data_IF_853260359421
#
_entry.id   IF_853260359421
#
_cell.length_a   1.000
_cell.length_b   1.000
_cell.length_c   1.000
_cell.angle_alpha   90.00
_cell.angle_beta   90.00
_cell.angle_gamma   90.00
#
_symmetry.space_group_name_H-M   'P 1'
#
loop_
_entity.id
_entity.type
_entity.pdbx_description
1 polymer ?
#
# COMPACT_ATOMS: atom_id res chain seq x y z
N UNK A 1 33.90 36.57 19.39
CA UNK A 1 35.30 36.89 19.48
C UNK A 1 36.01 36.86 18.23
N UNK A 2 35.50 35.48 17.53
CA UNK A 2 36.67 34.76 17.24
C UNK A 2 36.50 34.91 15.46
N UNK A 3 37.61 35.82 14.61
CA UNK A 3 37.76 35.67 13.60
C UNK A 3 36.88 34.98 12.50
N UNK A 4 36.28 35.90 11.68
CA UNK A 4 35.47 35.62 10.13
C UNK A 4 36.03 37.05 9.26
N UNK A 5 37.29 37.14 9.28
CA UNK A 5 37.97 37.94 7.84
C UNK A 5 38.95 37.77 7.18
N UNK A 6 38.85 37.66 6.18
CA UNK A 6 40.12 37.53 5.71
C UNK A 6 40.60 36.35 4.35
N UNK A 7 39.58 35.39 4.02
CA UNK A 7 39.90 34.18 3.29
C UNK A 7 38.54 34.47 2.64
N UNK A 8 38.29 34.95 1.11
CA UNK A 8 37.40 34.41 0.29
C UNK A 8 37.25 33.29 0.44
N UNK A 9 36.20 32.55 0.43
CA UNK A 9 35.39 31.57 0.04
C UNK A 9 36.48 30.49 -0.82
N UNK A 10 36.57 29.49 0.10
CA UNK A 10 38.18 28.77 -0.93
C UNK A 10 37.69 28.48 -2.86
N UNK A 11 36.40 27.62 -2.85
CA UNK A 11 35.62 27.84 -3.77
C UNK A 11 35.55 28.96 -4.92
N UNK A 12 35.38 30.34 -4.47
CA UNK A 12 35.89 31.49 -5.26
C UNK A 12 37.12 31.73 -5.81
N UNK A 13 38.37 31.43 -4.79
CA UNK A 13 39.79 31.49 -5.65
C UNK A 13 39.81 30.32 -6.61
N UNK A 14 39.86 29.22 -6.45
CA UNK A 14 39.48 27.75 -6.94
C UNK A 14 38.53 28.14 -8.80
N UNK A 15 37.32 28.71 -8.52
CA UNK A 15 36.92 29.56 -9.76
C UNK A 15 37.77 30.45 -10.45
N UNK A 16 38.19 31.36 -10.20
CA UNK A 16 39.03 32.41 -10.67
C UNK A 16 40.38 31.49 -11.48
N UNK A 17 41.10 30.87 -10.31
CA UNK A 17 42.04 29.95 -10.98
C UNK A 17 41.82 29.24 -12.62
N UNK A 18 40.56 28.33 -12.45
CA UNK A 18 39.84 28.07 -13.45
C UNK A 18 39.65 28.68 -14.33
N UNK A 19 39.17 29.36 -14.45
CA UNK A 19 38.62 30.91 -15.72
C UNK A 19 39.63 31.77 -16.11
N UNK A 20 40.51 31.88 -15.15
CA UNK A 20 41.73 32.97 -16.03
C UNK A 20 42.85 31.83 -16.23
N UNK A 21 43.01 30.59 -16.44
CA UNK A 21 43.81 29.49 -17.36
C UNK A 21 42.89 28.74 -18.34
N UNK A 22 41.54 28.97 -18.16
CA UNK A 22 40.99 28.74 -19.91
C UNK A 22 40.28 29.89 -20.35
N UNK A 23 40.65 30.88 -20.22
CA UNK A 23 40.68 32.09 -20.99
C UNK A 23 41.97 32.86 -21.13
N UNK A 24 42.83 32.25 -21.16
CA UNK A 24 44.38 32.66 -21.31
C UNK A 24 44.85 30.96 -22.61
N UNK A 25 43.88 30.44 -22.85
CA UNK A 25 44.44 29.63 -23.85
C UNK A 25 43.20 29.31 -24.93
N UNK A 26 42.12 29.90 -24.04
CA UNK A 26 41.02 30.37 -25.31
C UNK A 26 40.35 31.44 -25.39
N UNK A 27 39.76 31.89 -26.33
CA UNK A 27 39.66 33.43 -26.61
C UNK A 27 37.86 32.94 -26.22
N UNK A 28 37.25 33.90 -25.49
CA UNK A 28 35.78 34.20 -25.05
C UNK A 28 35.58 35.64 -25.48
N UNK A 29 34.09 35.36 -25.88
CA UNK A 29 34.18 36.72 -25.93
C UNK A 29 33.48 38.16 -24.47
N UNK A 30 33.95 39.12 -24.67
CA UNK A 30 33.10 39.70 -23.35
C UNK A 30 32.11 39.46 -22.95
N UNK A 31 30.94 39.01 -23.45
CA UNK A 31 29.74 38.81 -23.36
C UNK A 31 29.16 37.42 -22.30
N UNK A 32 30.52 36.43 -22.80
CA UNK A 32 30.46 35.33 -22.84
C UNK A 32 31.10 35.40 -20.93
N UNK A 33 32.21 35.75 -20.63
CA UNK A 33 32.83 35.71 -19.46
C UNK A 33 32.18 35.46 -18.30
N UNK A 34 30.64 36.20 -17.85
CA UNK A 34 29.76 36.35 -16.79
C UNK A 34 29.48 34.95 -17.07
N UNK A 35 28.66 34.31 -17.72
CA UNK A 35 28.26 33.02 -17.59
C UNK A 35 29.23 32.14 -17.69
N UNK A 36 30.20 31.90 -18.24
CA UNK A 36 31.31 30.88 -17.77
C UNK A 36 31.66 30.86 -16.50
N UNK A 37 31.70 32.13 -15.76
CA UNK A 37 31.94 32.31 -14.63
C UNK A 37 31.32 32.03 -13.30
N UNK A 38 29.74 32.65 -13.63
CA UNK A 38 28.81 31.94 -12.88
C UNK A 38 28.24 29.69 -13.51
N UNK A 39 29.17 29.23 -14.23
CA UNK A 39 28.35 28.36 -14.54
C UNK A 39 29.71 27.04 -13.79
N UNK A 40 30.74 28.09 -13.29
CA UNK A 40 31.90 27.08 -12.63
C UNK A 40 31.78 27.29 -11.91
N UNK A 41 31.44 28.50 -11.10
CA UNK A 41 31.60 28.60 -9.76
C UNK A 41 30.05 27.78 -9.04
N UNK A 42 28.89 27.61 -9.79
CA UNK A 42 28.02 26.91 -9.45
C UNK A 42 28.47 25.17 -9.42
N UNK A 43 29.05 24.75 -10.14
CA UNK A 43 29.99 23.48 -10.70
C UNK A 43 30.36 23.27 -9.02
N UNK A 44 31.38 24.41 -9.06
CA UNK A 44 32.29 23.56 -7.68
C UNK A 44 31.61 23.62 -6.42
N UNK A 45 30.33 24.99 -6.03
CA UNK A 45 29.74 25.01 -5.10
C UNK A 45 28.09 23.96 -4.89
N UNK A 46 28.17 22.88 -6.17
CA UNK A 46 27.31 22.13 -6.03
C UNK A 46 28.23 20.90 -5.81
N UNK A 47 29.74 20.64 -5.96
CA UNK A 47 30.67 19.46 -5.54
C UNK A 47 30.80 19.76 -4.17
N UNK A 48 31.19 20.53 -3.79
CA UNK A 48 31.19 20.96 -1.85
C UNK A 48 30.00 20.70 -1.35
N UNK A 49 28.45 21.51 -2.03
CA UNK A 49 27.41 20.80 -1.17
C UNK A 49 27.31 19.14 -1.24
N UNK A 50 27.30 18.77 0.18
CA UNK A 50 26.59 16.87 0.53
C UNK A 50 25.21 17.40 -0.37
N UNK A 51 25.45 16.51 -0.98
CA UNK A 51 24.69 15.33 -2.16
C UNK A 51 23.06 15.54 -1.25
N UNK A 52 21.92 16.04 -1.94
CA UNK A 52 20.55 15.99 -1.52
C UNK A 52 20.41 14.53 -1.04
N UNK A 53 20.20 14.52 0.31
CA UNK A 53 19.58 12.89 0.82
C UNK A 53 18.22 12.35 -0.41
N UNK A 54 19.07 11.44 -0.71
CA UNK A 54 18.15 10.75 -2.28
C UNK A 54 16.58 10.31 -1.32
N UNK A 55 15.03 10.40 -1.74
CA UNK A 55 14.18 10.31 -1.10
C UNK A 55 14.47 8.89 -0.79
N UNK A 56 14.31 8.93 0.54
CA UNK A 56 15.16 6.91 1.01
C UNK A 56 13.58 6.67 0.40
N UNK A 57 13.32 5.62 -0.75
CA UNK A 57 12.58 4.37 -1.49
C UNK A 57 12.57 3.93 -0.20
N UNK A 58 11.21 4.22 0.90
CA UNK A 58 10.48 3.55 2.52
C UNK A 58 10.80 2.06 1.76
N UNK A 59 11.35 0.81 1.77
CA UNK A 59 11.75 -0.49 1.87
C UNK A 59 10.97 -0.79 2.76
N UNK A 60 10.01 -1.61 2.45
CA UNK A 60 9.41 -2.07 3.76
C UNK A 60 10.51 -2.45 4.95
N UNK A 61 10.10 -2.34 6.12
CA UNK A 61 11.02 -2.93 6.90
C UNK A 61 10.71 -4.75 7.40
N UNK A 62 9.85 -4.96 6.76
CA UNK A 62 9.44 -6.48 6.63
C UNK A 62 8.85 -7.36 5.33
N UNK A 63 9.57 -8.00 4.96
CA UNK A 63 9.06 -8.90 4.03
C UNK A 63 8.08 -9.25 3.62
N UNK A 64 6.69 -8.45 3.01
CA UNK A 64 5.58 -9.30 2.91
C UNK A 64 5.01 -10.68 3.13
N UNK A 65 6.00 -11.49 3.02
CA UNK A 65 5.31 -12.99 3.62
C UNK A 65 5.57 -12.96 5.01
N UNK A 66 6.07 -11.80 5.62
CA UNK A 66 6.59 -12.06 7.62
C UNK A 66 5.36 -11.06 7.76
N UNK A 67 5.06 -10.48 7.63
CA UNK A 67 3.96 -9.45 7.93
C UNK A 67 2.31 -10.12 8.15
N UNK A 68 2.23 -11.57 7.45
CA UNK A 68 0.71 -12.14 8.44
C UNK A 68 1.54 -13.12 9.47
N UNK A 69 0.79 -13.15 10.48
CA UNK A 69 1.05 -14.07 11.01
C UNK A 69 -0.02 -14.82 11.86
N UNK A 70 -0.09 -16.11 12.44
CA UNK A 70 -1.58 -16.29 12.85
C UNK A 70 -2.08 -15.28 13.64
N UNK A 71 -1.48 -14.78 14.77
CA UNK A 71 -1.88 -14.13 15.83
C UNK A 71 -2.36 -12.63 15.68
N UNK A 72 -1.82 -12.22 14.38
CA UNK A 72 -1.61 -10.67 14.36
C UNK A 72 -0.89 -10.23 12.76
N UNK A 73 -1.12 -9.67 12.01
CA UNK A 73 -0.81 -8.74 10.67
C UNK A 73 -0.11 -7.34 11.16
N UNK A 74 0.99 -7.22 10.50
CA UNK A 74 2.16 -6.15 11.12
C UNK A 74 1.50 -5.12 9.77
N UNK A 75 1.13 -4.15 10.30
CA UNK A 75 0.71 -2.92 9.01
C UNK A 75 1.93 -2.44 8.56
N UNK A 76 2.26 -2.35 7.28
CA UNK A 76 3.60 -1.67 6.31
C UNK A 76 3.12 0.07 6.28
N UNK A 77 2.02 0.69 7.12
CA UNK A 77 2.39 2.64 7.08
C UNK A 77 2.78 2.60 8.64
N UNK A 78 2.88 1.94 9.80
CA UNK A 78 3.65 2.00 10.81
C UNK A 78 4.19 1.00 11.56
N UNK A 79 4.66 -0.09 11.26
CA UNK A 79 5.39 -1.30 11.46
C UNK A 79 4.46 -1.89 12.95
N UNK A 80 3.19 -1.61 12.99
CA UNK A 80 2.63 -2.13 14.17
C UNK A 80 1.61 -3.60 13.70
N UNK A 81 1.86 -4.56 15.18
CA UNK A 81 1.21 -5.37 15.09
C UNK A 81 -0.76 -5.03 15.57
N UNK A 82 -1.66 -5.97 14.37
CA UNK A 82 -2.91 -5.76 14.39
C UNK A 82 -4.00 -7.11 14.08
N UNK A 83 -4.82 -7.37 15.14
CA UNK A 83 -5.93 -8.12 14.58
C UNK A 83 -6.62 -7.97 14.19
N UNK A 84 -6.92 -6.96 13.60
CA UNK A 84 -7.93 -6.72 12.24
C UNK A 84 -7.13 -5.16 11.59
N UNK A 85 -6.59 -5.52 10.61
CA UNK A 85 -6.00 -4.57 9.70
C UNK A 85 -6.97 -3.57 9.45
N UNK A 86 -8.31 -4.16 8.86
CA UNK A 86 -9.21 -3.31 8.15
C UNK A 86 -9.93 -2.04 9.11
N UNK A 87 -9.74 -2.14 10.50
CA UNK A 87 -10.13 -0.84 11.81
C UNK A 87 -8.64 -0.02 11.46
N UNK A 88 -8.06 -0.27 11.34
CA UNK A 88 -6.60 0.99 10.83
C UNK A 88 -6.44 1.37 9.83
N UNK A 89 -6.99 0.66 8.75
CA UNK A 89 -7.14 1.14 7.30
C UNK A 89 -8.14 2.22 7.50
N UNK A 90 -9.50 2.22 8.20
CA UNK A 90 -10.70 2.93 8.22
C UNK A 90 -10.06 4.33 8.90
N UNK A 91 -9.60 4.01 9.92
CA UNK A 91 -9.12 4.98 10.72
C UNK A 91 -8.21 6.28 10.10
N UNK A 92 -7.44 5.65 8.85
CA UNK A 92 -6.71 6.60 7.92
C UNK A 92 -7.64 7.01 6.96
N UNK A 93 -8.94 6.54 6.39
CA UNK A 93 -9.58 6.66 5.60
C UNK A 93 -8.95 6.13 4.35
N UNK A 94 -8.35 4.91 4.52
CA UNK A 94 -8.08 3.95 3.24
C UNK A 94 -8.75 3.07 3.14
N UNK A 95 -8.91 2.21 2.09
CA UNK A 95 -9.90 0.86 1.80
C UNK A 95 -8.58 0.13 1.69
N UNK A 96 -9.10 -1.33 1.94
CA UNK A 96 -8.49 -2.52 1.68
C UNK A 96 -7.64 -2.62 0.64
N UNK A 97 -8.90 -2.18 -0.59
CA UNK A 97 -8.10 -2.32 -1.96
C UNK A 97 -6.76 -1.35 -2.35
N UNK A 98 -6.92 -0.01 -1.87
CA UNK A 98 -6.25 1.13 -1.68
C UNK A 98 -4.94 0.50 -1.22
N UNK A 99 -4.95 0.33 -0.18
CA UNK A 99 -3.99 -0.55 0.93
C UNK A 99 -3.12 -1.39 -0.34
N UNK A 100 -3.45 -2.54 -0.86
CA UNK A 100 -3.19 -3.23 -1.46
C UNK A 100 -2.45 -2.69 -2.75
N UNK A 101 -3.26 -1.75 -3.49
CA UNK A 101 -2.77 -1.20 -4.89
C UNK A 101 -1.45 -0.19 -4.44
N UNK A 102 -1.33 0.42 -3.17
CA UNK A 102 -0.45 1.37 -2.46
C UNK A 102 1.11 0.55 -2.69
N UNK A 103 0.54 -0.57 -1.88
CA UNK A 103 2.03 -1.74 -1.52
C UNK A 103 1.72 -2.83 -2.49
N UNK A 104 1.64 -3.20 -3.58
CA UNK A 104 1.92 -4.12 -4.37
C UNK A 104 1.50 -5.49 -3.74
N UNK A 105 0.37 -5.75 -3.04
CA UNK A 105 0.29 -6.75 -2.22
C UNK A 105 -1.02 -7.39 -3.17
N UNK A 106 -0.18 -8.78 -3.04
CA UNK A 106 -1.79 -10.01 -3.86
C UNK A 106 -3.05 -9.45 -3.51
N UNK A 107 -4.26 -10.03 -4.46
CA UNK A 107 -5.38 -9.39 -4.09
C UNK A 107 -5.88 -10.47 -3.03
N UNK A 108 -4.99 -11.83 -2.23
CA UNK A 108 -5.16 -13.04 -1.70
C UNK A 108 -4.84 -12.31 -0.74
N UNK A 109 -4.24 -11.27 0.12
CA UNK A 109 -3.53 -10.42 1.17
C UNK A 109 -4.45 -10.34 1.97
N UNK A 110 -4.70 -11.16 3.53
CA UNK A 110 -5.77 -10.79 4.25
C UNK A 110 -5.69 -9.61 5.01
N UNK A 111 -6.76 -9.51 5.72
CA UNK A 111 -6.97 -8.35 6.03
C UNK A 111 -7.56 -8.31 7.60
N UNK A 112 -7.09 -9.56 7.95
CA UNK A 112 -7.70 -10.11 9.24
C UNK A 112 -6.75 -11.08 9.89
N UNK A 113 -6.17 -11.25 11.23
CA UNK A 113 -5.18 -12.28 11.37
C UNK A 113 -5.51 -13.88 11.66
N UNK A 114 -6.05 -14.79 11.78
CA UNK A 114 -6.51 -15.92 10.93
C UNK A 114 -6.82 -16.81 12.64
N UNK A 115 -6.33 -16.70 13.29
CA UNK A 115 -6.83 -17.08 15.12
C UNK A 115 -7.83 -16.64 15.05
N UNK A 116 -8.18 -14.50 14.66
CA UNK A 116 -9.25 -14.08 15.00
C UNK A 116 -10.33 -14.14 14.11
N UNK A 117 -10.39 -14.52 13.52
CA UNK A 117 -10.66 -15.03 11.99
C UNK A 117 -11.83 -16.65 12.65
N UNK A 118 -11.02 -17.49 12.73
CA UNK A 118 -11.74 -18.75 13.30
C UNK A 118 -12.18 -18.39 14.92
N UNK A 119 -12.02 -17.64 16.20
CA UNK A 119 -12.66 -16.83 17.07
C UNK A 119 -14.09 -16.63 16.39
N UNK A 120 -14.38 -15.55 15.81
CA UNK A 120 -15.48 -14.98 15.31
C UNK A 120 -16.56 -15.71 14.46
N UNK A 121 -15.83 -16.10 13.67
CA UNK A 121 -16.37 -17.57 13.08
C UNK A 121 -17.12 -18.63 13.98
N UNK A 122 -16.16 -19.16 15.14
CA UNK A 122 -16.92 -20.07 16.28
C UNK A 122 -18.06 -19.45 16.88
N UNK A 123 -18.08 -18.56 17.15
CA UNK A 123 -18.66 -17.74 17.81
C UNK A 123 -20.03 -17.03 17.18
N UNK A 124 -19.96 -16.86 15.33
CA UNK A 124 -20.72 -16.41 14.66
C UNK A 124 -21.33 -17.96 14.76
N UNK A 125 -21.45 -18.91 14.88
CA UNK A 125 -21.63 -20.35 14.33
C UNK A 125 -22.75 -20.54 15.61
N UNK A 126 -21.74 -20.50 16.52
CA UNK A 126 -22.84 -20.76 18.13
C UNK A 126 -24.05 -20.00 18.39
N UNK A 127 -23.35 -18.42 18.14
CA UNK A 127 -25.25 -17.57 17.93
C UNK A 127 -25.81 -17.69 16.43
N UNK A 128 -26.07 -18.92 16.06
CA UNK A 128 -27.14 -19.03 15.13
C UNK A 128 -27.03 -18.47 13.67
N UNK A 129 -25.78 -17.89 13.34
CA UNK A 129 -26.02 -16.95 12.00
C UNK A 129 -25.64 -18.06 11.23
N UNK A 130 -26.32 -18.18 10.09
CA UNK A 130 -25.99 -19.58 9.34
C UNK A 130 -27.38 -20.72 9.50
N UNK A 131 -27.79 -20.90 10.62
CA UNK A 131 -28.84 -22.04 10.89
C UNK A 131 -30.15 -21.50 9.78
N UNK A 132 -30.63 -20.39 9.62
CA UNK A 132 -31.93 -19.92 8.82
C UNK A 132 -31.95 -20.30 7.48
N UNK A 133 -30.98 -20.35 7.09
CA UNK A 133 -30.63 -20.83 5.19
C UNK A 133 -30.67 -22.21 5.47
N UNK A 134 -30.11 -22.94 6.62
CA UNK A 134 -30.40 -24.64 6.51
C UNK A 134 -31.69 -24.92 7.11
N UNK A 135 -31.88 -24.71 7.99
CA UNK A 135 -33.80 -24.17 8.40
C UNK A 135 -34.90 -24.17 7.25
N UNK A 136 -34.56 -23.02 6.43
CA UNK A 136 -35.07 -22.84 5.05
C UNK A 136 -35.05 -23.68 4.00
N UNK A 137 -33.97 -24.22 3.83
CA UNK A 137 -33.53 -25.29 2.99
C UNK A 137 -34.45 -26.65 3.14
N UNK A 138 -34.22 -26.99 4.65
CA UNK A 138 -35.18 -28.28 5.04
C UNK A 138 -36.73 -28.23 5.00
N UNK A 139 -36.86 -26.87 5.35
CA UNK A 139 -38.22 -26.96 5.02
C UNK A 139 -39.11 -26.48 3.79
N UNK A 140 -38.27 -26.53 3.08
CA UNK A 140 -38.14 -26.46 1.11
C UNK A 140 -38.58 -28.23 1.01
N UNK A 141 -37.17 -29.22 1.23
CA UNK A 141 -37.30 -30.67 1.03
C UNK A 141 -38.28 -31.16 1.37
N UNK A 142 -38.81 -30.82 2.75
CA UNK A 142 -40.11 -31.46 3.01
C UNK A 142 -41.50 -31.51 2.25
N UNK A 143 -41.74 -29.81 1.97
CA UNK A 143 -42.73 -29.76 0.96
C UNK A 143 -42.48 -30.85 -0.40
N UNK A 144 -41.69 -30.70 -0.99
CA UNK A 144 -41.41 -31.55 -2.25
C UNK A 144 -41.74 -33.07 -2.07
N UNK A 145 -41.23 -33.72 -1.23
CA UNK A 145 -41.70 -34.97 -0.49
C UNK A 145 -43.43 -35.32 -0.31
N UNK A 146 -43.94 -33.88 -0.18
CA UNK A 146 -45.15 -34.12 0.10
C UNK A 146 -46.07 -34.03 -0.51
N UNK A 147 -45.89 -33.52 -2.01
CA UNK A 147 -46.24 -33.29 -3.67
C UNK A 147 -46.64 -34.88 -4.39
N UNK A 148 -45.84 -36.03 -4.25
CA UNK A 148 -45.48 -36.98 -4.77
C UNK A 148 -46.28 -38.21 -4.38
N UNK A 149 -46.86 -38.06 -3.26
CA UNK A 149 -47.61 -39.21 -2.42
C UNK A 149 -49.08 -38.92 -2.21
N UNK A 150 -49.52 -38.74 -3.87
CA UNK A 150 -51.66 -38.33 -3.79
C UNK A 150 -51.63 -39.65 -4.96
N UNK A 151 -52.19 -40.69 -4.08
CA UNK A 151 -52.96 -41.62 -5.42
C UNK A 151 -53.65 -41.87 -6.33
N UNK A 152 -53.71 -41.60 -7.67
CA UNK A 152 -54.35 -41.49 -8.88
C UNK A 152 -55.67 -42.20 -8.35
N UNK A 153 -57.21 -41.36 -8.67
CA UNK A 153 -58.31 -42.03 -8.05
C UNK A 153 -58.85 -42.52 -10.09
N UNK A 154 -59.20 -43.71 -10.00
CA UNK A 154 -60.17 -44.26 -10.93
C UNK A 154 -61.17 -43.38 -11.62
N UNK A 155 -61.43 -43.35 -12.75
CA UNK A 155 -62.35 -42.65 -13.20
C UNK A 155 -63.69 -43.79 -13.69
N UNK A 156 -65.10 -43.49 -13.24
CA UNK A 156 -66.31 -44.65 -13.64
C UNK A 156 -67.19 -43.73 -14.07
N UNK A 157 -67.69 -44.35 -15.30
CA UNK A 157 -68.51 -43.45 -16.28
C UNK A 157 -70.27 -44.33 -16.03
N UNK A 158 -70.68 -43.82 -16.24
CA UNK A 158 -72.51 -44.31 -16.80
C UNK A 158 -73.42 -43.34 -16.36
N UNK A 159 -73.88 -42.73 -17.17
CA UNK A 159 -75.42 -42.83 -18.42
C UNK A 159 -76.59 -42.86 -17.47
N UNK A 160 -77.27 -42.17 -18.19
CA UNK A 160 -79.30 -42.23 -17.89
C UNK A 160 -79.39 -41.67 -19.10
N UNK A 161 -80.85 -42.61 -19.57
CA UNK A 161 -81.53 -42.27 -20.58
C UNK A 161 -82.32 -43.89 -19.71
#
# INVERSE_FOLDING_TARGET
MNNNADALPHDVSLTADIVSAYVANNSVTAHDLPTLIASTHAALTRLGAPADPEPVKLEPPVPIRRTVTPDHIISLEDGRPYKTLKRHLAGRGLTPEQYRQKWGLPPTYPMVAERYAAQRSELAKSSGLGQSRARAAAANASRDATVSNKPARRRKASASE
#
